data_IF_724357333164
#
_entry.id   IF_724357333164
#
_cell.length_a   1.000
_cell.length_b   1.000
_cell.length_c   1.000
_cell.angle_alpha   90.00
_cell.angle_beta   90.00
_cell.angle_gamma   90.00
#
_symmetry.space_group_name_H-M   'P 1'
#
loop_
_entity.id
_entity.type
_entity.pdbx_description
1 polymer ?
#
# COMPACT_ATOMS: atom_id res chain seq x y z
N UNK A 1 16.72 22.27 -54.92
CA UNK A 1 16.79 21.13 -53.65
C UNK A 1 16.87 21.98 -52.49
N UNK A 2 17.71 22.88 -51.97
CA UNK A 2 17.89 23.28 -50.91
C UNK A 2 16.15 24.12 -50.11
N UNK A 3 15.12 24.47 -50.80
CA UNK A 3 13.88 25.31 -50.17
C UNK A 3 13.05 24.02 -49.89
N UNK A 4 12.91 22.95 -50.58
CA UNK A 4 12.07 21.98 -50.26
C UNK A 4 12.30 20.96 -48.68
N UNK A 5 13.43 21.42 -48.46
CA UNK A 5 14.39 20.89 -47.30
C UNK A 5 13.70 21.42 -46.37
N UNK A 6 13.52 22.34 -46.05
CA UNK A 6 13.07 23.72 -45.06
C UNK A 6 11.56 23.23 -44.86
N UNK A 7 10.95 23.61 -46.12
CA UNK A 7 9.24 23.26 -45.56
C UNK A 7 9.27 21.80 -44.68
N UNK A 8 9.74 20.57 -44.89
CA UNK A 8 9.88 19.81 -44.31
C UNK A 8 9.93 20.02 -42.78
N UNK A 9 10.84 20.04 -42.62
CA UNK A 9 11.48 20.70 -40.73
C UNK A 9 10.58 20.97 -40.36
N UNK A 10 9.59 22.14 -40.74
CA UNK A 10 8.72 23.13 -40.33
C UNK A 10 7.53 22.47 -39.93
N UNK A 11 7.29 21.37 -40.66
CA UNK A 11 5.79 20.35 -40.51
C UNK A 11 6.14 19.18 -39.42
N UNK A 12 7.05 19.03 -39.04
CA UNK A 12 7.43 17.49 -38.15
C UNK A 12 6.63 18.38 -36.44
N UNK A 13 6.77 19.47 -36.08
CA UNK A 13 6.71 19.51 -34.75
C UNK A 13 5.14 19.17 -34.41
N UNK A 14 4.43 19.98 -36.07
CA UNK A 14 3.10 20.04 -35.59
C UNK A 14 2.25 18.48 -35.10
N UNK A 15 3.08 17.73 -35.76
CA UNK A 15 2.12 16.31 -35.64
C UNK A 15 2.42 15.19 -34.16
N UNK A 16 3.10 16.48 -33.23
CA UNK A 16 3.50 16.24 -31.63
C UNK A 16 2.02 16.50 -30.81
N UNK A 17 1.84 17.69 -31.28
CA UNK A 17 0.14 18.47 -30.54
C UNK A 17 -0.58 17.55 -30.20
N UNK A 18 -1.21 16.26 -30.35
CA UNK A 18 -1.92 15.58 -30.22
C UNK A 18 -2.04 14.87 -28.91
N UNK A 19 -1.11 14.69 -28.59
CA UNK A 19 -0.74 13.84 -27.35
C UNK A 19 -1.01 14.16 -26.10
N UNK A 20 -1.53 15.59 -26.00
CA UNK A 20 -2.04 15.96 -25.13
C UNK A 20 -3.08 15.10 -24.49
N UNK A 21 -2.89 14.23 -23.33
CA UNK A 21 -4.41 13.52 -22.38
C UNK A 21 -5.39 14.77 -22.20
N UNK A 22 -6.49 14.70 -22.53
CA UNK A 22 -7.19 15.32 -22.30
C UNK A 22 -7.74 15.23 -20.80
N UNK A 23 -7.01 15.88 -19.93
CA UNK A 23 -7.40 15.90 -18.47
C UNK A 23 -8.20 16.67 -18.75
N UNK A 24 -9.75 16.18 -18.23
CA UNK A 24 -11.01 16.50 -18.05
C UNK A 24 -11.01 16.59 -16.31
N UNK A 25 -10.11 18.00 -16.02
CA UNK A 25 -10.28 18.52 -14.23
C UNK A 25 -11.95 18.36 -13.60
N UNK A 26 -12.55 17.10 -13.24
CA UNK A 26 -13.53 16.98 -12.54
C UNK A 26 -13.58 17.74 -10.82
N UNK A 27 -14.16 18.92 -10.76
CA UNK A 27 -14.04 19.32 -9.65
C UNK A 27 -15.02 19.00 -9.20
N UNK A 28 -15.22 17.96 -8.29
CA UNK A 28 -16.60 17.00 -7.71
C UNK A 28 -16.68 17.75 -6.59
N UNK A 29 -17.81 18.86 -6.25
CA UNK A 29 -18.44 19.45 -5.78
C UNK A 29 -18.50 18.92 -4.47
N UNK A 30 -19.22 17.66 -3.93
CA UNK A 30 -18.98 16.96 -2.88
C UNK A 30 -18.17 16.42 -2.52
N UNK A 31 -17.79 16.54 -0.83
CA UNK A 31 -16.60 15.96 -0.46
C UNK A 31 -17.35 14.63 0.17
N UNK A 32 -15.80 13.45 0.05
CA UNK A 32 -16.41 12.03 0.41
C UNK A 32 -16.90 11.48 1.33
N UNK A 33 -17.01 12.29 2.48
CA UNK A 33 -17.02 11.74 3.90
C UNK A 33 -17.28 13.29 4.75
N UNK A 34 -17.89 13.19 5.88
CA UNK A 34 -17.49 13.67 7.04
C UNK A 34 -17.65 13.25 8.45
N UNK A 35 -16.74 13.29 9.20
CA UNK A 35 -16.40 12.94 10.32
C UNK A 35 -16.73 13.98 11.21
N UNK A 36 -18.39 13.48 12.16
CA UNK A 36 -19.00 14.08 12.96
C UNK A 36 -18.37 14.33 14.32
N UNK A 37 -18.96 15.31 15.32
CA UNK A 37 -18.10 15.28 16.44
C UNK A 37 -18.52 14.02 17.28
N UNK A 38 -19.47 13.14 17.10
CA UNK A 38 -19.54 12.17 17.66
C UNK A 38 -18.90 10.77 17.24
N UNK A 39 -18.09 10.74 16.45
CA UNK A 39 -17.28 10.03 15.19
C UNK A 39 -18.46 8.78 14.58
N UNK A 40 -19.92 9.74 14.40
CA UNK A 40 -20.00 9.13 13.60
C UNK A 40 -19.65 9.38 11.81
N UNK A 41 -19.98 8.89 10.84
CA UNK A 41 -19.47 9.59 9.82
C UNK A 41 -20.41 9.07 8.46
N UNK A 42 -20.56 10.21 7.90
CA UNK A 42 -21.64 10.51 6.94
C UNK A 42 -20.70 10.72 5.90
N UNK A 43 -20.91 9.58 4.64
CA UNK A 43 -20.52 9.62 3.58
C UNK A 43 -21.52 10.17 2.34
N UNK A 44 -20.81 10.81 1.24
CA UNK A 44 -21.72 10.95 0.55
C UNK A 44 -21.12 10.84 -1.39
N UNK A 45 -22.40 11.00 -1.92
CA UNK A 45 -21.80 10.90 -3.93
C UNK A 45 -22.65 11.29 -4.42
N UNK A 46 -21.75 11.58 -5.56
CA UNK A 46 -22.77 12.30 -6.94
C UNK A 46 -23.12 11.11 -7.38
N UNK A 47 -24.73 10.76 -7.93
CA UNK A 47 -25.14 9.82 -8.81
C UNK A 47 -26.01 9.60 -9.05
N UNK A 48 -27.02 10.82 -9.88
CA UNK A 48 -28.34 11.27 -9.84
C UNK A 48 -28.75 10.00 -10.76
N UNK A 49 -28.34 9.43 -11.54
CA UNK A 49 -28.52 8.34 -12.52
C UNK A 49 -28.73 7.14 -11.76
N UNK A 50 -28.03 7.02 -10.62
CA UNK A 50 -28.14 5.44 -9.63
C UNK A 50 -29.78 5.05 -9.18
N UNK A 51 -29.94 4.04 -9.42
CA UNK A 51 -31.44 3.47 -9.30
C UNK A 51 -30.94 3.15 -7.56
N UNK A 52 -29.55 2.42 -7.01
CA UNK A 52 -29.46 1.94 -5.64
C UNK A 52 -28.24 2.40 -5.31
N UNK A 53 -28.01 2.39 -4.89
CA UNK A 53 -26.39 3.13 -4.06
C UNK A 53 -26.18 2.70 -2.43
N UNK A 54 -25.09 2.14 -1.76
CA UNK A 54 -24.38 1.47 -0.61
C UNK A 54 -23.12 1.71 -0.50
N UNK A 55 -23.23 2.09 0.77
CA UNK A 55 -21.83 1.90 1.33
C UNK A 55 -21.39 0.67 1.97
N UNK A 56 -20.28 0.25 1.90
CA UNK A 56 -19.84 -1.07 2.68
C UNK A 56 -18.49 -1.06 2.99
N UNK A 57 -18.04 -1.25 4.59
CA UNK A 57 -17.09 -0.77 5.00
C UNK A 57 -16.78 -2.09 5.90
N UNK A 58 -15.64 -2.25 6.61
CA UNK A 58 -14.95 -3.12 7.51
C UNK A 58 -15.52 -2.47 8.95
N UNK A 59 -16.23 -1.47 9.34
CA UNK A 59 -16.45 -0.88 10.91
C UNK A 59 -17.71 -2.33 10.95
N UNK A 60 -17.93 -3.09 10.80
CA UNK A 60 -18.79 -4.01 11.33
C UNK A 60 -18.37 -5.35 11.01
N UNK A 61 -18.96 -6.74 11.37
CA UNK A 61 -18.44 -8.13 11.55
C UNK A 61 -18.83 -8.46 10.23
N UNK A 62 -20.00 -7.82 9.51
CA UNK A 62 -20.37 -8.50 7.98
C UNK A 62 -19.74 -7.07 6.96
N UNK A 63 -18.74 -6.44 6.74
CA UNK A 63 -18.11 -5.55 6.23
C UNK A 63 -19.24 -4.61 6.42
N UNK A 64 -20.19 -4.10 7.29
CA UNK A 64 -21.30 -2.86 7.09
C UNK A 64 -21.79 -2.41 5.48
N UNK A 65 -23.00 -2.35 5.99
CA UNK A 65 -23.93 -2.47 4.56
C UNK A 65 -24.81 -1.62 4.90
N UNK A 66 -24.23 0.12 4.74
CA UNK A 66 -24.84 0.97 4.64
C UNK A 66 -25.84 1.66 3.36
N UNK A 67 -27.54 1.37 3.10
CA UNK A 67 -28.19 1.95 2.05
C UNK A 67 -28.13 3.35 2.15
N UNK A 68 -27.94 3.84 1.17
CA UNK A 68 -27.79 5.23 1.22
C UNK A 68 -29.11 5.87 0.76
N UNK A 69 -29.49 7.34 1.41
CA UNK A 69 -30.87 8.20 0.61
C UNK A 69 -30.44 8.91 -0.14
N UNK A 70 -31.13 9.54 -1.20
CA UNK A 70 -31.19 10.20 -2.41
C UNK A 70 -31.75 11.34 -2.33
N UNK A 71 -30.82 12.10 -2.06
CA UNK A 71 -31.27 13.81 -2.10
C UNK A 71 -32.26 14.33 -3.29
N UNK A 72 -32.50 15.38 -3.17
CA UNK A 72 -33.05 16.05 -4.25
C UNK A 72 -32.41 16.37 -5.63
N UNK A 73 -30.86 16.56 -4.82
CA UNK A 73 -30.38 17.37 -6.04
C UNK A 73 -28.85 16.21 -6.76
N UNK A 74 -29.43 14.80 -6.53
CA UNK A 74 -29.46 13.43 -7.03
C UNK A 74 -27.70 12.95 -6.24
N UNK A 75 -27.49 13.63 -4.70
CA UNK A 75 -26.42 13.16 -4.00
C UNK A 75 -26.73 12.42 -3.14
N UNK A 76 -26.12 11.15 -3.07
CA UNK A 76 -26.65 10.17 -1.85
C UNK A 76 -25.88 9.99 -0.74
N UNK A 77 -26.62 9.60 0.63
CA UNK A 77 -25.52 10.22 1.53
C UNK A 77 -26.37 8.72 3.03
N UNK A 78 -25.07 8.39 3.30
CA UNK A 78 -25.69 7.57 5.14
C UNK A 78 -24.51 7.97 5.47
N UNK A 79 -24.90 7.99 6.79
CA UNK A 79 -24.45 7.75 7.88
C UNK A 79 -24.15 6.94 9.01
N UNK A 80 -23.06 6.69 9.38
CA UNK A 80 -22.89 5.65 10.17
C UNK A 80 -22.77 5.66 12.08
N UNK A 81 -23.58 4.82 13.03
CA UNK A 81 -22.94 5.08 14.05
C UNK A 81 -21.78 5.35 14.75
N UNK A 82 -21.44 6.04 15.75
CA UNK A 82 -20.60 6.20 16.05
C UNK A 82 -19.13 4.93 15.81
N UNK A 83 -18.21 5.87 15.19
CA UNK A 83 -16.94 4.62 14.82
C UNK A 83 -15.97 4.83 16.38
N UNK A 84 -15.26 3.51 16.42
CA UNK A 84 -13.93 3.22 17.60
C UNK A 84 -13.04 4.40 16.57
N UNK A 85 -11.88 4.99 17.06
CA UNK A 85 -10.63 5.26 16.60
C UNK A 85 -10.08 4.25 16.21
N UNK A 86 -9.89 4.79 14.38
CA UNK A 86 -9.23 3.29 13.93
C UNK A 86 -9.26 3.89 12.47
N UNK A 87 -8.49 3.11 11.59
CA UNK A 87 -8.14 3.53 9.93
C UNK A 87 -9.47 2.18 9.57
N UNK A 88 -10.33 2.89 8.64
CA UNK A 88 -10.96 2.11 7.69
C UNK A 88 -11.46 2.45 6.55
N UNK A 89 -11.79 0.78 6.17
CA UNK A 89 -11.70 1.15 4.40
C UNK A 89 -13.24 0.37 3.93
N UNK A 90 -13.13 1.13 2.57
CA UNK A 90 -14.67 1.17 2.25
C UNK A 90 -14.49 1.17 1.01
N UNK A 91 -16.22 0.88 0.20
CA UNK A 91 -16.05 1.05 -0.96
C UNK A 91 -17.73 1.27 -1.18
N UNK A 92 -18.13 1.81 -2.35
CA UNK A 92 -19.74 2.22 -3.35
C UNK A 92 -20.05 0.68 -3.65
N UNK A 93 -21.22 0.61 -3.69
CA UNK A 93 -22.02 -0.37 -4.44
C UNK A 93 -23.22 1.03 -4.81
N UNK A 94 -22.99 0.78 -6.37
CA UNK A 94 -23.50 1.36 -7.06
C UNK A 94 -24.47 0.91 -8.26
N UNK A 95 -26.02 0.44 -8.64
CA UNK A 95 -26.43 -0.15 -8.95
C UNK A 95 -25.90 -1.63 -9.10
N UNK A 96 -25.07 -2.28 -8.24
CA UNK A 96 -24.81 -3.50 -8.19
C UNK A 96 -23.11 -3.68 -8.50
N UNK A 97 -22.28 -2.38 -8.79
CA UNK A 97 -21.33 -2.24 -9.32
C UNK A 97 -20.14 -1.79 -8.18
N UNK A 98 -19.50 -2.50 -7.25
CA UNK A 98 -18.39 -1.93 -6.25
C UNK A 98 -17.05 -1.34 -6.80
N UNK A 99 -16.94 -0.15 -6.33
CA UNK A 99 -16.33 0.99 -6.85
C UNK A 99 -15.57 1.30 -5.15
N UNK A 100 -14.10 2.31 -5.58
CA UNK A 100 -13.98 2.97 -4.98
C UNK A 100 -14.77 4.38 -4.52
N UNK A 101 -15.08 4.97 -3.99
CA UNK A 101 -15.47 6.28 -3.86
C UNK A 101 -15.02 7.42 -4.83
N UNK A 102 -15.64 8.06 -5.89
CA UNK A 102 -14.60 8.30 -7.03
C UNK A 102 -14.50 9.51 -6.64
N UNK A 103 -14.98 10.34 -5.78
CA UNK A 103 -14.62 11.89 -4.91
C UNK A 103 -13.26 11.56 -3.82
N UNK A 104 -13.09 10.42 -3.62
CA UNK A 104 -12.53 10.09 -2.48
C UNK A 104 -10.95 9.73 -3.23
N UNK A 105 -9.72 10.30 -3.43
CA UNK A 105 -8.77 9.92 -3.89
C UNK A 105 -7.53 9.54 -2.60
N UNK A 106 -7.86 9.32 -1.55
CA UNK A 106 -6.95 8.33 -0.55
C UNK A 106 -7.60 6.96 -0.90
N UNK A 107 -6.98 6.21 -1.77
CA UNK A 107 -7.41 4.42 -1.61
C UNK A 107 -5.86 4.14 -1.52
N UNK A 108 -6.28 2.76 -1.06
CA UNK A 108 -5.31 1.60 -1.44
C UNK A 108 -5.44 0.14 -1.68
N UNK A 109 -4.92 -0.43 -2.32
CA UNK A 109 -5.42 -1.76 -2.33
C UNK A 109 -4.84 -3.05 -1.77
N UNK A 110 -6.29 -3.91 -1.29
CA UNK A 110 -5.57 -5.21 -0.40
C UNK A 110 -6.04 -6.28 -1.72
N UNK A 111 -5.03 -6.89 -1.50
CA UNK A 111 -5.14 -8.57 -2.52
C UNK A 111 -5.42 -7.83 -4.33
N UNK A 112 -6.18 -7.83 -4.61
CA UNK A 112 -6.65 -7.02 -5.97
C UNK A 112 -7.72 -6.43 -6.21
N UNK A 113 -8.24 -6.13 -4.94
CA UNK A 113 -9.37 -4.83 -4.77
C UNK A 113 -8.38 -3.61 -4.30
N UNK A 114 -9.33 -2.33 -5.14
CA UNK A 114 -9.54 -1.19 -4.30
C UNK A 114 -10.14 -0.82 -2.85
N UNK A 115 -9.84 -0.10 -2.40
CA UNK A 115 -10.68 0.39 -1.11
C UNK A 115 -10.27 1.91 -1.12
N UNK A 116 -11.07 2.64 -0.77
CA UNK A 116 -11.41 3.91 -0.22
C UNK A 116 -10.71 3.98 1.41
N UNK A 117 -10.03 4.65 1.70
CA UNK A 117 -9.66 4.95 2.90
C UNK A 117 -10.22 6.21 3.86
N UNK A 118 -10.52 6.09 5.59
CA UNK A 118 -10.52 6.63 6.28
C UNK A 118 -9.85 7.35 7.72
N UNK A 119 -10.12 7.97 8.31
CA UNK A 119 -9.80 7.33 9.64
C UNK A 119 -10.35 8.59 10.56
N UNK A 120 -10.93 7.83 12.20
CA UNK A 120 -10.97 8.23 13.13
C UNK A 120 -10.29 8.49 14.22
N UNK A 121 -10.06 9.91 14.58
CA UNK A 121 -8.97 10.19 15.53
C UNK A 121 -9.36 9.97 16.77
N UNK A 122 -8.46 10.50 17.79
CA UNK A 122 -8.26 10.23 19.49
C UNK A 122 -7.83 8.62 19.81
N UNK A 123 -7.19 7.96 18.82
CA UNK A 123 -6.44 6.74 19.55
C UNK A 123 -5.48 6.05 18.36
N UNK A 124 -5.94 4.65 18.48
CA UNK A 124 -5.55 3.77 17.45
C UNK A 124 -5.78 4.56 15.88
N UNK A 125 -6.62 5.28 15.43
CA UNK A 125 -6.18 6.11 14.15
C UNK A 125 -5.43 7.32 14.17
N UNK A 126 -5.09 7.52 15.17
CA UNK A 126 -4.12 8.66 15.21
C UNK A 126 -2.29 8.15 14.92
N UNK A 127 -2.49 6.81 14.62
CA UNK A 127 -0.94 5.90 14.16
C UNK A 127 -0.95 5.97 13.27
N UNK A 128 -2.02 6.25 12.12
CA UNK A 128 -2.16 5.73 10.51
C UNK A 128 -1.81 7.02 9.94
N UNK A 129 -2.49 8.07 10.40
CA UNK A 129 -1.97 9.51 9.54
C UNK A 129 -0.21 9.77 9.93
N UNK A 130 -0.32 11.08 8.40
CA UNK A 130 0.77 11.99 9.01
C UNK A 130 0.72 12.46 9.67
N UNK A 131 1.38 12.93 10.97
CA UNK A 131 1.77 13.70 11.96
C UNK A 131 2.73 14.80 11.42
N UNK A 132 2.97 15.60 12.00
CA UNK A 132 3.47 17.21 12.07
C UNK A 132 4.77 16.70 12.66
N UNK A 133 5.65 15.41 12.50
CA UNK A 133 6.98 14.66 12.91
C UNK A 133 7.38 14.28 12.24
N UNK A 134 9.64 14.32 12.23
CA UNK A 134 10.13 14.09 11.41
C UNK A 134 9.60 12.81 10.44
N UNK A 135 9.75 12.52 9.56
CA UNK A 135 9.52 11.66 8.58
C UNK A 135 10.48 10.89 8.24
N UNK A 136 10.42 9.33 8.48
CA UNK A 136 11.56 8.30 7.66
C UNK A 136 10.98 8.59 5.87
N UNK A 137 12.03 7.70 5.63
CA UNK A 137 12.14 7.63 3.91
C UNK A 137 11.96 5.78 3.53
N UNK A 138 11.18 6.18 2.42
CA UNK A 138 10.78 4.37 2.05
C UNK A 138 11.99 4.76 0.90
N UNK A 139 12.27 3.52 0.57
CA UNK A 139 13.20 3.50 -0.95
C UNK A 139 12.68 1.79 -1.14
N UNK A 140 12.20 1.81 -2.71
CA UNK A 140 11.73 0.20 -3.12
C UNK A 140 12.85 -0.21 -4.23
N UNK A 141 13.22 -1.52 -4.02
CA UNK A 141 14.84 -1.58 -4.73
C UNK A 141 14.71 -2.74 -5.12
N UNK A 142 15.69 -3.48 -5.61
CA UNK A 142 15.55 -4.74 -6.09
C UNK A 142 16.83 -5.25 -5.68
N UNK A 143 17.16 -7.10 -5.38
CA UNK A 143 18.08 -7.57 -5.14
C UNK A 143 18.11 -8.72 -6.02
N UNK A 144 18.98 -9.58 -6.70
CA UNK A 144 19.08 -10.89 -7.18
C UNK A 144 19.03 -12.31 -5.94
N UNK A 145 18.21 -13.18 -6.52
CA UNK A 145 18.44 -14.23 -5.47
C UNK A 145 18.77 -15.31 -6.45
N UNK A 146 19.67 -15.79 -5.75
CA UNK A 146 20.26 -17.13 -6.57
C UNK A 146 19.69 -18.31 -6.22
N UNK A 147 18.80 -18.43 -4.91
CA UNK A 147 18.00 -19.42 -4.36
C UNK A 147 16.86 -19.69 -5.28
N UNK A 148 15.92 -18.34 -6.06
CA UNK A 148 15.29 -18.09 -6.48
C UNK A 148 15.31 -18.22 -7.71
N UNK A 149 16.76 -17.58 -8.41
CA UNK A 149 16.87 -18.01 -9.52
C UNK A 149 16.42 -15.96 -10.60
N UNK A 150 16.02 -15.18 -9.64
CA UNK A 150 15.54 -13.82 -10.43
C UNK A 150 15.79 -12.83 -9.54
N UNK A 151 15.14 -11.72 -10.18
CA UNK A 151 15.89 -10.41 -9.42
C UNK A 151 14.32 -10.39 -9.01
N UNK A 152 14.52 -9.93 -7.44
CA UNK A 152 12.91 -9.54 -6.52
C UNK A 152 13.18 -8.21 -5.96
N UNK A 153 12.06 -7.77 -5.90
CA UNK A 153 11.43 -6.58 -4.73
C UNK A 153 11.60 -6.75 -3.93
N UNK A 154 11.81 -5.34 -3.22
CA UNK A 154 11.58 -4.99 -1.52
C UNK A 154 11.20 -3.78 -1.13
N UNK A 155 10.63 -3.32 -0.25
CA UNK A 155 10.57 -1.73 -0.04
C UNK A 155 11.49 -1.82 1.81
N UNK A 156 12.34 -0.76 2.16
CA UNK A 156 12.31 -0.45 2.88
C UNK A 156 12.67 1.08 3.14
N UNK A 157 11.59 0.80 4.64
CA UNK A 157 11.75 2.33 5.67
C UNK A 157 13.00 2.49 6.30
N UNK A 158 13.14 3.40 6.64
CA UNK A 158 14.51 4.03 7.36
C UNK A 158 13.82 4.81 8.06
N UNK A 159 14.56 5.25 9.40
CA UNK A 159 14.23 6.00 10.30
C UNK A 159 14.56 7.53 10.06
N UNK A 160 13.53 8.44 10.64
CA UNK A 160 13.67 9.90 10.54
C UNK A 160 15.26 10.10 11.14
N UNK A 161 16.01 11.06 9.97
CA UNK A 161 17.42 11.33 9.99
C UNK A 161 18.48 10.41 9.65
N UNK A 162 17.66 9.28 8.99
CA UNK A 162 19.03 8.58 8.71
C UNK A 162 19.83 8.56 7.63
N UNK A 163 19.78 9.44 7.14
CA UNK A 163 20.66 10.29 5.97
C UNK A 163 21.67 11.19 6.62
N UNK A 164 21.17 11.52 7.61
CA UNK A 164 22.60 12.77 8.48
C UNK A 164 23.12 12.49 9.80
N UNK A 165 22.98 10.57 9.89
CA UNK A 165 24.31 10.48 10.91
C UNK A 165 24.97 9.38 10.52
N UNK A 166 25.77 8.36 11.47
CA UNK A 166 26.37 7.51 11.12
C UNK A 166 25.93 6.09 11.93
N UNK A 167 24.92 6.08 12.39
CA UNK A 167 24.21 5.26 13.32
C UNK A 167 23.96 3.94 12.75
N UNK A 168 24.11 2.79 13.12
CA UNK A 168 23.09 1.40 13.29
C UNK A 168 22.35 1.24 13.47
N UNK A 169 21.06 0.90 13.16
CA UNK A 169 20.25 0.82 13.49
C UNK A 169 19.65 -1.00 13.59
N UNK A 170 18.89 -1.59 14.71
CA UNK A 170 18.04 -2.97 14.15
C UNK A 170 17.11 -2.92 13.23
N UNK A 171 16.70 -4.09 12.76
CA UNK A 171 16.21 -4.44 11.73
C UNK A 171 14.62 -5.41 11.78
N UNK A 172 13.73 -4.49 11.26
CA UNK A 172 12.39 -5.41 11.43
C UNK A 172 11.90 -5.69 9.72
N UNK A 173 11.86 -7.54 9.63
CA UNK A 173 11.38 -7.85 8.43
C UNK A 173 10.02 -7.78 9.22
N UNK A 174 9.16 -7.60 7.96
CA UNK A 174 7.63 -7.58 7.87
C UNK A 174 7.15 -8.26 6.61
N UNK A 175 6.62 -9.58 6.71
CA UNK A 175 6.15 -10.19 6.19
C UNK A 175 4.61 -10.05 5.78
N UNK A 176 4.02 -10.14 4.68
CA UNK A 176 2.97 -9.82 4.02
C UNK A 176 2.00 -10.91 3.64
N UNK A 177 0.84 -10.58 3.99
CA UNK A 177 -0.44 -12.36 3.56
C UNK A 177 -0.42 -12.78 2.10
N UNK A 178 -0.91 -13.69 2.22
CA UNK A 178 -1.49 -14.42 0.60
C UNK A 178 -1.77 -13.26 0.08
N UNK A 179 -1.58 -13.06 -1.62
CA UNK A 179 -2.03 -12.14 -2.06
C UNK A 179 -1.65 -10.59 -1.72
N UNK A 180 -0.51 -10.44 -0.81
CA UNK A 180 -0.23 -9.28 -1.05
C UNK A 180 1.52 -9.40 -1.70
N UNK A 181 2.12 -8.27 -1.22
CA UNK A 181 3.22 -7.98 -2.33
C UNK A 181 4.49 -7.08 -1.38
N UNK A 182 5.20 -6.61 -1.74
CA UNK A 182 6.32 -5.38 -0.82
C UNK A 182 5.51 -3.86 -0.61
N UNK A 183 4.36 -4.02 -1.35
CA UNK A 183 3.90 -2.63 -0.74
C UNK A 183 2.53 -2.58 -0.07
N UNK A 184 2.34 -3.62 0.94
CA UNK A 184 0.96 -3.90 0.92
C UNK A 184 1.26 -3.18 2.64
N UNK A 185 2.11 -3.77 3.26
CA UNK A 185 2.74 -2.93 4.46
C UNK A 185 2.68 -1.55 4.39
N UNK A 186 2.85 -1.06 3.29
CA UNK A 186 3.25 0.55 3.15
C UNK A 186 1.95 1.08 2.95
N UNK A 187 1.40 0.66 1.38
CA UNK A 187 -0.32 1.15 1.31
C UNK A 187 -1.31 1.07 2.34
N UNK A 188 -1.50 -0.30 2.74
CA UNK A 188 -2.50 -0.64 3.22
C UNK A 188 -2.37 -0.54 5.10
N UNK A 189 -1.04 -1.42 5.63
CA UNK A 189 -0.22 -1.45 6.81
C UNK A 189 -0.33 -0.07 7.01
N UNK A 190 -0.03 1.15 6.34
CA UNK A 190 0.74 2.44 6.79
C UNK A 190 2.06 2.52 7.48
N UNK A 191 2.66 1.30 7.32
CA UNK A 191 3.98 0.92 8.15
C UNK A 191 4.61 2.46 8.43
N UNK A 192 4.58 3.23 7.29
CA UNK A 192 6.05 4.28 7.38
C UNK A 192 5.35 5.47 8.30
N UNK A 193 3.69 5.62 8.43
CA UNK A 193 3.61 6.58 9.33
C UNK A 193 3.47 5.87 10.68
N UNK A 194 3.23 4.56 11.02
CA UNK A 194 2.78 4.31 12.32
C UNK A 194 4.43 4.34 13.01
N UNK A 195 5.35 4.07 12.45
CA UNK A 195 6.97 4.59 12.35
C UNK A 195 7.43 4.99 13.22
N UNK A 196 6.73 6.66 12.12
CA UNK A 196 7.17 7.81 12.08
C UNK A 196 6.74 8.38 13.67
N UNK A 197 5.32 8.17 13.85
CA UNK A 197 4.78 8.79 15.20
C UNK A 197 4.98 7.41 16.41
N UNK A 198 5.25 6.61 16.37
CA UNK A 198 6.14 6.15 17.49
C UNK A 198 7.18 6.24 17.90
N UNK A 199 8.11 6.51 16.60
CA UNK A 199 9.37 7.18 16.82
C UNK A 199 9.30 8.30 17.89
N UNK A 200 8.55 9.01 17.14
CA UNK A 200 8.15 10.34 17.57
C UNK A 200 7.55 10.75 19.11
N UNK A 201 7.03 9.54 19.42
CA UNK A 201 6.67 9.88 21.07
C UNK A 201 7.59 8.58 21.83
N UNK A 202 8.67 8.16 21.22
CA UNK A 202 9.92 7.68 22.42
C UNK A 202 9.24 6.37 22.45
N UNK A 203 7.60 5.78 22.02
CA UNK A 203 8.02 4.47 21.92
C UNK A 203 8.08 3.90 22.08
N UNK A 204 8.94 3.34 20.42
CA UNK A 204 9.87 2.63 20.09
C UNK A 204 11.46 3.31 19.85
N UNK A 205 12.27 2.65 19.54
CA UNK A 205 13.37 3.01 19.26
C UNK A 205 13.95 2.88 17.85
N UNK A 206 14.07 4.21 17.08
CA UNK A 206 14.74 4.26 15.93
C UNK A 206 15.07 3.22 14.64
N UNK A 207 14.45 2.00 13.50
CA UNK A 207 14.86 1.21 13.42
C UNK A 207 14.82 1.23 12.25
N UNK A 208 15.08 0.28 11.24
CA UNK A 208 15.07 0.15 9.78
C UNK A 208 13.98 -1.29 9.75
N UNK A 209 12.94 -0.93 8.40
CA UNK A 209 11.75 -2.11 8.53
C UNK A 209 11.74 -2.39 7.13
N UNK A 210 12.42 -3.78 6.42
CA UNK A 210 12.47 -4.12 5.22
C UNK A 210 11.02 -5.53 5.05
N UNK A 211 10.05 -5.24 4.25
CA UNK A 211 8.90 -5.68 3.30
C UNK A 211 9.62 -6.16 1.90
N UNK A 212 9.52 -7.76 1.96
CA UNK A 212 10.08 -7.92 1.01
C UNK A 212 8.91 -8.63 0.33
N UNK A 213 8.72 -8.92 -1.04
CA UNK A 213 8.29 -9.60 -1.58
C UNK A 213 8.46 -11.09 -1.31
N UNK A 214 6.91 -11.67 -0.03
CA UNK A 214 7.04 -12.78 -0.28
C UNK A 214 6.94 -14.15 -0.92
N UNK A 215 6.43 -13.82 -2.38
CA UNK A 215 5.76 -14.94 -2.93
C UNK A 215 7.01 -15.50 -3.81
N UNK A 216 7.24 -16.51 -3.56
CA UNK A 216 8.33 -17.40 -4.35
C UNK A 216 8.35 -17.40 -5.84
N UNK A 217 7.41 -17.62 -6.87
CA UNK A 217 6.99 -17.21 -8.23
C UNK A 217 6.78 -15.81 -8.51
N UNK A 218 7.06 -14.87 -7.97
CA UNK A 218 6.43 -13.43 -8.32
C UNK A 218 7.81 -12.52 -7.84
N UNK A 219 8.11 -11.35 -8.79
CA UNK A 219 9.27 -11.04 -8.62
C UNK A 219 9.13 -9.51 -7.96
N UNK A 220 7.79 -9.18 -8.15
CA UNK A 220 7.46 -7.68 -7.21
C UNK A 220 5.75 -7.75 -7.38
N UNK A 221 4.82 -6.66 -7.03
CA UNK A 221 3.75 -5.95 -7.11
C UNK A 221 3.34 -6.57 -9.05
N UNK A 222 1.92 -6.39 -8.82
CA UNK A 222 1.24 -6.62 -9.95
C UNK A 222 1.45 -5.62 -11.10
N UNK A 223 1.78 -5.64 -12.09
CA UNK A 223 2.45 -4.36 -12.88
C UNK A 223 3.73 -4.22 -12.73
N UNK A 224 4.08 -4.36 -11.73
CA UNK A 224 5.81 -4.36 -11.76
C UNK A 224 7.09 -5.23 -11.68
N UNK A 225 6.72 -6.44 -12.58
CA UNK A 225 7.40 -7.28 -12.93
C UNK A 225 7.66 -6.83 -14.77
N UNK A 226 9.05 -7.70 -15.08
CA UNK A 226 8.93 -7.61 -16.33
C UNK A 226 7.98 -8.46 -17.39
N UNK A 227 7.32 -9.44 -17.04
CA UNK A 227 6.24 -10.26 -17.26
C UNK A 227 4.83 -9.18 -17.65
N UNK A 228 4.83 -8.18 -18.47
CA UNK A 228 3.51 -7.34 -18.53
C UNK A 228 1.83 -8.51 -19.04
N UNK A 229 1.89 -9.43 -18.42
CA UNK A 229 1.08 -10.27 -18.37
C UNK A 229 -0.22 -10.36 -17.17
N UNK A 230 1.10 -9.98 -16.01
CA UNK A 230 1.15 -10.44 -14.94
C UNK A 230 0.11 -9.11 -13.46
N UNK A 231 -0.90 -8.84 -13.97
CA UNK A 231 -1.85 -7.78 -12.87
C UNK A 231 -2.60 -8.74 -12.03
N UNK A 232 -2.63 -9.99 -12.06
CA UNK A 232 -3.32 -10.94 -10.42
C UNK A 232 -1.96 -10.50 -9.33
N UNK A 233 -2.89 -10.42 -8.53
CA UNK A 233 -1.83 -10.73 -7.31
C UNK A 233 -1.82 -12.24 -7.34
N UNK A 234 -0.38 -12.50 -6.27
CA UNK A 234 -0.29 -13.63 -6.43
C UNK A 234 -0.79 -14.62 -4.99
N UNK A 235 -2.01 -15.53 -5.13
CA UNK A 235 -2.40 -16.16 -3.73
C UNK A 235 -1.75 -17.45 -3.77
N UNK A 236 -1.53 -17.89 -2.06
CA UNK A 236 -0.83 -19.04 -1.56
C UNK A 236 -0.95 -20.35 -1.84
N UNK A 237 -2.15 -20.74 -2.34
CA UNK A 237 -2.42 -21.89 -3.43
C UNK A 237 -2.30 -22.32 -4.75
N UNK A 238 -2.20 -20.89 -5.37
CA UNK A 238 -1.83 -21.28 -6.73
C UNK A 238 -0.28 -21.10 -6.82
N UNK A 239 0.43 -21.12 -6.38
CA UNK A 239 2.55 -21.00 -6.45
C UNK A 239 3.24 -21.74 -6.54
N UNK A 240 3.79 -22.41 -7.15
CA UNK A 240 5.04 -23.25 -7.66
C UNK A 240 5.85 -23.14 -6.36
N UNK A 241 6.38 -23.62 -5.53
CA UNK A 241 7.69 -23.66 -4.45
C UNK A 241 7.25 -23.24 -3.52
N UNK A 242 5.46 -22.71 -2.91
CA UNK A 242 5.06 -22.26 -1.80
C UNK A 242 5.17 -23.30 -0.43
N UNK A 243 5.52 -24.10 -0.94
CA UNK A 243 5.80 -25.74 -0.01
C UNK A 243 6.81 -26.23 0.29
N UNK A 244 7.51 -25.53 -1.13
CA UNK A 244 9.20 -26.55 -0.75
C UNK A 244 10.18 -25.57 0.26
N UNK A 245 9.91 -24.56 0.97
CA UNK A 245 10.61 -23.44 1.65
C UNK A 245 11.78 -23.14 0.71
N UNK A 246 11.47 -22.80 -0.45
CA UNK A 246 12.76 -22.30 -1.14
C UNK A 246 12.79 -20.34 -1.10
N UNK A 247 11.58 -19.79 -0.42
CA UNK A 247 11.65 -18.34 -0.16
C UNK A 247 12.21 -18.50 1.20
N UNK A 248 12.14 -19.43 1.92
CA UNK A 248 12.40 -19.40 3.65
C UNK A 248 13.90 -19.30 3.58
N UNK A 249 14.43 -20.46 2.29
CA UNK A 249 15.69 -20.63 2.44
C UNK A 249 16.38 -19.25 1.99
N UNK A 250 16.04 -18.81 0.50
CA UNK A 250 16.30 -17.88 -0.10
C UNK A 250 16.38 -16.34 0.87
N UNK A 251 15.51 -16.81 2.22
CA UNK A 251 15.99 -15.17 2.82
C UNK A 251 17.30 -14.91 3.77
N UNK A 252 18.04 -15.64 3.90
CA UNK A 252 19.60 -15.10 4.13
C UNK A 252 20.01 -14.21 3.19
N UNK A 253 19.98 -14.54 1.98
CA UNK A 253 20.20 -13.65 0.86
C UNK A 253 19.51 -11.70 1.35
N UNK A 254 18.25 -11.99 1.57
CA UNK A 254 17.52 -10.48 1.91
C UNK A 254 18.29 -10.16 3.00
N UNK A 255 18.89 -10.73 4.40
CA UNK A 255 19.49 -10.04 5.34
C UNK A 255 21.12 -9.64 4.78
N UNK A 256 21.69 -10.55 4.57
CA UNK A 256 22.91 -10.10 3.11
C UNK A 256 23.19 -8.82 2.29
N UNK A 257 21.88 -8.94 1.52
CA UNK A 257 21.31 -7.83 0.74
C UNK A 257 21.66 -6.51 1.97
N UNK A 258 20.45 -6.77 2.56
CA UNK A 258 20.06 -5.30 3.52
C UNK A 258 21.58 -5.09 4.49
N UNK A 259 22.02 -5.95 4.96
CA UNK A 259 23.50 -5.40 5.74
C UNK A 259 24.34 -5.03 5.36
N UNK A 260 24.41 -5.43 3.77
CA UNK A 260 25.40 -4.74 3.02
C UNK A 260 25.22 -3.25 2.11
N UNK A 261 23.69 -2.99 2.59
CA UNK A 261 23.56 -1.99 1.77
C UNK A 261 22.81 -0.53 3.04
N UNK A 262 22.47 -0.92 3.99
CA UNK A 262 21.92 0.05 5.24
C UNK A 262 22.89 -0.18 6.22
N UNK A 263 22.92 0.46 6.61
CA UNK A 263 23.27 0.94 8.21
C UNK A 263 22.78 0.05 9.37
N UNK A 264 23.05 -1.54 9.49
CA UNK A 264 22.24 -2.18 10.17
C UNK A 264 23.45 -3.16 11.30
N UNK A 265 22.79 -2.96 12.79
CA UNK A 265 23.89 -4.15 13.39
C UNK A 265 23.26 -5.08 13.26
N UNK A 266 24.65 -5.77 12.42
CA UNK A 266 24.01 -6.65 11.89
C UNK A 266 24.29 -8.71 12.83
N UNK A 267 24.06 -8.19 13.81
CA UNK A 267 23.48 -9.56 14.80
C UNK A 267 22.07 -10.51 14.93
N UNK A 268 21.53 -10.92 15.08
CA UNK A 268 20.49 -11.68 15.80
C UNK A 268 19.97 -11.26 16.97
N UNK A 269 20.30 -10.41 17.66
CA UNK A 269 19.84 -9.40 18.84
C UNK A 269 18.82 -8.65 18.67
N UNK A 270 19.36 -8.13 17.43
CA UNK A 270 18.93 -6.43 16.64
C UNK A 270 17.90 -6.70 15.21
N UNK A 271 18.15 -8.11 15.04
CA UNK A 271 17.11 -8.27 13.90
C UNK A 271 15.46 -8.93 14.59
N UNK A 272 14.17 -8.50 14.22
CA UNK A 272 13.31 -9.19 14.25
C UNK A 272 12.11 -9.22 13.26
N UNK A 273 11.83 -10.41 13.24
CA UNK A 273 10.74 -10.86 11.90
C UNK A 273 9.22 -11.03 12.36
N UNK A 274 8.44 -10.35 11.70
CA UNK A 274 6.71 -10.42 11.96
C UNK A 274 5.88 -10.68 10.62
N UNK A 275 4.57 -11.15 10.74
CA UNK A 275 4.41 -11.21 9.22
C UNK A 275 2.63 -11.95 9.95
N UNK A 276 1.55 -11.51 8.50
CA UNK A 276 0.29 -11.49 8.99
C UNK A 276 0.58 -13.04 7.79
N UNK A 277 -0.42 -14.04 8.15
CA UNK A 277 -1.21 -14.97 7.42
C UNK A 277 -0.02 -15.76 7.12
N UNK A 278 -0.14 -15.94 5.77
CA UNK A 278 1.11 -16.37 5.06
C UNK A 278 2.51 -16.08 5.25
N UNK A 279 2.89 -14.50 5.52
CA UNK A 279 3.84 -14.36 6.01
C UNK A 279 4.19 -14.32 7.87
N UNK A 280 2.91 -15.03 8.79
CA UNK A 280 3.57 -15.64 9.82
C UNK A 280 4.02 -17.38 9.81
N UNK A 281 3.38 -17.68 8.52
CA UNK A 281 4.07 -19.02 8.38
C UNK A 281 5.33 -18.85 7.81
N UNK A 282 5.69 -17.88 6.95
CA UNK A 282 6.75 -18.01 6.62
C UNK A 282 8.27 -17.72 8.14
N UNK A 283 7.33 -16.91 9.03
CA UNK A 283 7.90 -16.10 10.09
C UNK A 283 8.54 -17.08 11.08
N UNK A 284 7.62 -18.13 11.34
CA UNK A 284 7.82 -19.38 11.65
C UNK A 284 9.04 -20.24 11.12
N UNK A 285 8.78 -20.86 10.03
CA UNK A 285 9.66 -21.25 9.15
C UNK A 285 10.82 -21.22 8.90
N UNK A 286 11.03 -19.60 8.65
CA UNK A 286 12.73 -18.92 8.73
C UNK A 286 13.02 -19.10 9.90
N UNK A 287 12.00 -18.90 11.29
CA UNK A 287 13.31 -18.95 12.29
C UNK A 287 13.70 -19.96 12.62
N UNK A 288 13.04 -21.49 12.36
CA UNK A 288 13.17 -22.69 12.40
C UNK A 288 14.51 -22.98 11.30
N UNK A 289 14.79 -22.71 10.49
CA UNK A 289 15.81 -22.50 9.60
C UNK A 289 17.47 -21.77 9.50
N UNK A 290 16.90 -20.97 10.07
CA UNK A 290 18.06 -19.94 9.85
C UNK A 290 18.35 -19.45 11.19
N UNK A 291 17.30 -19.38 12.65
CA UNK A 291 17.70 -18.91 14.20
C UNK A 291 18.42 -16.97 13.60
N UNK A 292 17.65 -16.26 12.83
CA UNK A 292 18.07 -14.97 12.76
C UNK A 292 17.52 -13.89 14.17
#
# INVERSE_FOLDING_TARGET
MKRLALLAALLLPLSMAFAQQNVGFRTDKVEPLVINPDNSVTFYVEAPKAKSVSVKGDWEANEGNGQMTKGKNGTWSYTTPPLPSEMYTYRLNIDGIYNIAPNNPFSCRDVGTLFSLFYINGGNGDYYQVRDVPHGDVTTTWYHSDILGSERRLSVYTPPFYDKNIQSYPVLYLLHGSGGDENAWLELGRTARIMDNLIAEGKIQPMLVVMPNGNPSKQAAPGETPDNLNYKPAMSNSFPGYKDGSYEKSFTEIIHFIDNRYRTIPDKRHRAIAGLSMGGFHTLYILSLIHI
#
